data_IF_468702531517
#
_entry.id   IF_468702531517
#
_cell.length_a   1.000
_cell.length_b   1.000
_cell.length_c   1.000
_cell.angle_alpha   90.00
_cell.angle_beta   90.00
_cell.angle_gamma   90.00
#
_symmetry.space_group_name_H-M   'P 1'
#
loop_
_entity.id
_entity.type
_entity.pdbx_description
1 polymer ?
#
# COMPACT_ATOMS: atom_id res chain seq x y z
N UNK A 1 24.19 36.98 -20.54
CA UNK A 1 23.08 36.29 -20.82
C UNK A 1 22.30 36.31 -19.60
N UNK A 2 21.16 37.05 -19.58
CA UNK A 2 20.46 37.28 -18.42
C UNK A 2 19.05 36.58 -18.14
N UNK A 3 19.09 34.95 -17.70
CA UNK A 3 18.12 34.32 -16.99
C UNK A 3 17.39 34.56 -15.98
N UNK A 4 16.92 35.83 -15.87
CA UNK A 4 15.87 36.49 -14.38
C UNK A 4 14.66 37.03 -15.57
N UNK A 5 13.96 36.80 -16.00
CA UNK A 5 12.44 36.87 -16.02
C UNK A 5 11.67 35.56 -16.36
N UNK A 6 10.37 35.45 -15.83
CA UNK A 6 9.21 34.61 -16.10
C UNK A 6 8.91 34.15 -14.36
N UNK A 7 8.49 35.27 -13.58
CA UNK A 7 7.90 34.48 -12.50
C UNK A 7 6.83 35.80 -12.17
N UNK A 8 5.55 35.57 -12.92
CA UNK A 8 4.46 36.27 -13.00
C UNK A 8 3.75 35.74 -14.26
N UNK A 9 2.07 36.28 -13.49
CA UNK A 9 1.13 35.43 -14.70
C UNK A 9 0.67 34.33 -14.04
N UNK A 10 -0.20 33.30 -13.98
CA UNK A 10 -1.42 33.28 -13.81
C UNK A 10 -1.76 33.10 -12.18
N UNK A 11 -2.77 34.63 -11.46
CA UNK A 11 -3.96 33.97 -10.86
C UNK A 11 -4.81 35.07 -11.33
N UNK A 12 -6.09 34.87 -11.19
CA UNK A 12 -7.61 34.97 -10.80
C UNK A 12 -8.03 35.17 -12.51
N UNK A 13 -9.20 34.03 -12.65
CA UNK A 13 -10.43 34.12 -13.01
C UNK A 13 -11.28 33.42 -11.61
N UNK A 14 -12.43 33.76 -10.73
CA UNK A 14 -13.59 34.76 -10.71
C UNK A 14 -13.99 34.00 -10.79
N UNK A 15 -15.24 33.37 -10.25
CA UNK A 15 -16.50 33.95 -10.05
C UNK A 15 -17.81 33.15 -10.78
N UNK A 16 -18.85 32.20 -9.87
CA UNK A 16 -19.87 32.11 -9.55
C UNK A 16 -20.59 31.80 -10.72
N UNK A 17 -21.47 30.76 -10.93
CA UNK A 17 -22.79 30.64 -11.51
C UNK A 17 -23.61 29.42 -10.61
N UNK A 18 -24.37 30.19 -9.56
CA UNK A 18 -25.75 29.93 -8.72
C UNK A 18 -26.75 29.38 -10.13
N UNK A 19 -27.48 28.55 -9.53
CA UNK A 19 -28.69 27.77 -9.76
C UNK A 19 -29.86 28.47 -11.05
N UNK A 20 -29.99 27.01 -12.05
CA UNK A 20 -31.30 27.43 -11.96
C UNK A 20 -31.97 25.99 -11.61
N UNK A 21 -33.03 25.55 -11.23
CA UNK A 21 -33.70 24.85 -10.67
C UNK A 21 -34.80 24.39 -12.12
N UNK A 22 -35.14 23.19 -12.48
CA UNK A 22 -37.03 22.92 -12.69
C UNK A 22 -36.96 21.32 -12.95
N UNK A 23 -37.58 20.64 -12.22
CA UNK A 23 -38.59 19.90 -12.61
C UNK A 23 -37.67 18.72 -13.62
N UNK A 24 -38.03 17.84 -13.12
CA UNK A 24 -38.35 16.42 -13.36
C UNK A 24 -39.20 15.50 -12.79
N UNK A 25 -40.24 15.36 -12.45
CA UNK A 25 -40.89 14.75 -12.53
C UNK A 25 -41.47 13.28 -13.20
N UNK A 26 -40.85 12.25 -12.97
CA UNK A 26 -40.25 10.62 -13.58
C UNK A 26 -40.78 10.04 -12.65
N UNK A 27 -42.44 9.33 -12.15
CA UNK A 27 -42.85 8.34 -11.62
C UNK A 27 -42.61 7.19 -12.59
N UNK A 28 -41.45 6.08 -12.59
CA UNK A 28 -41.10 4.88 -12.75
C UNK A 28 -41.59 3.94 -11.86
N UNK A 29 -43.01 3.37 -11.84
CA UNK A 29 -43.53 2.27 -10.76
C UNK A 29 -42.57 1.05 -11.56
N UNK A 30 -41.83 0.32 -11.10
CA UNK A 30 -40.52 -1.14 -10.90
C UNK A 30 -41.18 -1.95 -10.34
N UNK A 31 -42.35 -2.42 -10.94
CA UNK A 31 -42.52 -4.00 -9.63
C UNK A 31 -41.57 -4.66 -9.00
N UNK A 32 -41.94 -4.75 -7.74
CA UNK A 32 -40.66 -5.68 -6.97
C UNK A 32 -41.32 -6.58 -7.15
N UNK A 33 -40.50 -7.85 -7.73
CA UNK A 33 -40.67 -9.00 -7.82
C UNK A 33 -39.92 -9.51 -6.63
N UNK A 34 -41.14 -10.05 -5.81
CA UNK A 34 -40.26 -10.87 -4.46
C UNK A 34 -39.86 -12.08 -5.03
N UNK A 35 -38.42 -12.23 -4.99
CA UNK A 35 -37.59 -13.41 -4.63
C UNK A 35 -37.80 -14.21 -2.73
N UNK A 36 -38.85 -14.82 -2.67
CA UNK A 36 -39.04 -15.89 -1.95
C UNK A 36 -37.74 -17.19 -1.94
N UNK A 37 -36.70 -16.95 -1.09
CA UNK A 37 -35.65 -17.17 -0.98
C UNK A 37 -35.53 -18.36 0.42
N UNK A 38 -36.17 -19.40 0.30
CA UNK A 38 -36.17 -20.60 0.88
C UNK A 38 -34.72 -20.40 2.00
N UNK A 39 -35.59 -20.18 3.52
CA UNK A 39 -34.77 -20.86 4.46
C UNK A 39 -34.00 -22.39 4.35
N UNK A 40 -32.71 -22.75 3.92
CA UNK A 40 -31.99 -24.12 4.20
C UNK A 40 -31.35 -24.26 5.50
N UNK A 41 -32.03 -24.53 6.56
CA UNK A 41 -31.22 -25.17 7.91
C UNK A 41 -30.29 -25.77 7.11
N UNK A 42 -28.63 -25.68 7.03
CA UNK A 42 -27.84 -26.29 7.46
C UNK A 42 -27.05 -26.71 8.07
N UNK A 43 -26.83 -27.75 8.90
CA UNK A 43 -26.16 -27.64 10.57
C UNK A 43 -24.80 -27.03 10.44
N UNK A 44 -24.82 -27.32 12.01
CA UNK A 44 -23.69 -26.14 12.87
C UNK A 44 -22.84 -27.79 12.96
N UNK A 45 -21.88 -27.65 12.44
CA UNK A 45 -20.41 -28.88 12.92
C UNK A 45 -20.11 -28.24 14.22
N UNK A 46 -20.53 -29.80 14.96
CA UNK A 46 -20.40 -29.79 16.20
C UNK A 46 -18.60 -29.85 16.48
N UNK A 47 -17.73 -28.82 16.70
CA UNK A 47 -16.32 -28.83 16.92
C UNK A 47 -16.18 -29.07 18.23
N UNK A 48 -15.85 -30.46 18.75
CA UNK A 48 -14.96 -30.85 18.97
C UNK A 48 -13.56 -29.79 20.05
N UNK A 49 -13.46 -29.88 21.12
CA UNK A 49 -12.71 -28.85 21.89
C UNK A 49 -11.25 -29.54 22.02
N UNK A 50 -10.58 -29.26 21.40
CA UNK A 50 -9.10 -29.26 21.08
C UNK A 50 -8.23 -29.33 22.49
N UNK A 51 -7.69 -30.29 22.85
CA UNK A 51 -6.95 -30.12 24.30
C UNK A 51 -5.77 -28.88 23.89
N UNK A 52 -5.95 -28.41 25.36
CA UNK A 52 -4.37 -26.73 25.49
C UNK A 52 -3.19 -27.95 25.54
N UNK A 53 -2.35 -27.54 24.47
CA UNK A 53 -1.10 -27.84 24.75
C UNK A 53 0.07 -27.14 25.50
N UNK A 54 0.89 -28.11 25.99
CA UNK A 54 1.63 -27.69 27.08
C UNK A 54 2.23 -26.38 27.00
N UNK A 55 2.38 -25.42 27.93
CA UNK A 55 3.37 -24.42 27.56
C UNK A 55 5.43 -25.05 27.48
N UNK A 56 6.17 -24.26 26.71
CA UNK A 56 7.83 -24.96 26.66
C UNK A 56 8.31 -24.49 27.80
N UNK A 57 9.08 -24.85 28.88
CA UNK A 57 9.83 -25.02 29.57
C UNK A 57 10.94 -23.80 29.27
N UNK A 58 11.36 -22.83 29.90
CA UNK A 58 12.64 -21.93 29.72
C UNK A 58 14.03 -22.56 29.89
N UNK A 59 14.45 -22.32 28.63
CA UNK A 59 15.91 -22.25 29.41
C UNK A 59 16.90 -21.53 30.05
N UNK A 60 17.36 -22.11 30.79
CA UNK A 60 18.38 -21.00 32.19
C UNK A 60 19.85 -21.47 31.14
N UNK A 61 20.33 -19.97 31.47
CA UNK A 61 21.52 -19.63 31.58
C UNK A 61 23.15 -20.00 30.55
N UNK A 62 23.53 -18.82 30.46
CA UNK A 62 24.82 -18.36 30.44
C UNK A 62 25.57 -18.97 29.12
N UNK A 63 26.91 -17.90 29.04
CA UNK A 63 27.42 -16.71 28.96
C UNK A 63 28.03 -15.93 27.94
N UNK A 64 28.17 -14.82 28.30
CA UNK A 64 29.09 -14.26 27.20
C UNK A 64 30.25 -14.02 27.35
N UNK A 65 30.64 -14.44 26.12
CA UNK A 65 32.04 -14.62 25.40
C UNK A 65 32.89 -13.27 24.17
N UNK A 66 33.35 -12.74 24.74
CA UNK A 66 33.91 -11.31 24.08
C UNK A 66 34.59 -11.94 22.68
N UNK A 67 34.40 -11.72 21.68
CA UNK A 67 35.35 -11.52 20.50
C UNK A 67 35.49 -10.15 19.75
N UNK A 68 36.87 -9.73 19.79
CA UNK A 68 37.54 -8.65 19.07
C UNK A 68 37.81 -9.23 17.38
N UNK A 69 36.69 -8.42 16.64
CA UNK A 69 36.88 -8.42 15.37
C UNK A 69 38.43 -7.69 14.57
N UNK A 70 38.95 -8.29 13.91
CA UNK A 70 39.90 -7.39 12.86
C UNK A 70 39.17 -6.74 11.83
N UNK A 71 39.58 -5.09 11.54
CA UNK A 71 38.78 -5.05 10.23
C UNK A 71 39.37 -5.20 9.18
N UNK A 72 39.01 -6.00 8.18
CA UNK A 72 39.59 -6.11 6.63
C UNK A 72 38.91 -5.30 5.78
N UNK A 73 39.75 -4.74 4.79
CA UNK A 73 39.43 -4.09 4.13
C UNK A 73 38.85 -4.60 2.30
N UNK A 74 37.68 -4.40 2.23
CA UNK A 74 37.03 -4.65 1.10
C UNK A 74 36.36 -5.83 0.65
N UNK A 75 35.18 -5.24 0.47
CA UNK A 75 33.96 -5.49 -0.74
C UNK A 75 33.09 -4.85 -0.40
N UNK A 76 33.00 -3.84 -1.56
CA UNK A 76 31.90 -2.68 -1.98
C UNK A 76 30.91 -4.27 -2.91
N UNK A 77 30.04 -4.13 -2.20
CA UNK A 77 28.83 -5.18 -2.97
C UNK A 77 27.61 -5.20 -2.11
N UNK A 78 27.14 -4.34 -3.47
CA UNK A 78 25.15 -4.45 -3.60
C UNK A 78 24.48 -4.01 -2.62
N UNK A 79 23.95 -2.64 -2.14
CA UNK A 79 23.10 -2.03 -1.45
C UNK A 79 22.21 -3.15 -1.62
N UNK A 80 21.57 -4.44 -0.50
CA UNK A 80 20.75 -4.87 -0.22
C UNK A 80 20.32 -4.13 0.86
N UNK A 81 19.64 -2.98 1.03
CA UNK A 81 19.36 -2.33 2.14
C UNK A 81 18.10 -2.74 2.36
N UNK A 82 17.70 -4.05 3.34
CA UNK A 82 16.25 -3.83 3.77
C UNK A 82 16.19 -2.43 4.54
N UNK A 83 14.98 -1.71 3.82
CA UNK A 83 14.49 -0.79 4.45
C UNK A 83 13.60 -0.71 5.52
N UNK A 84 14.15 -0.85 6.79
CA UNK A 84 13.64 -0.97 7.98
C UNK A 84 12.97 0.61 8.29
N UNK A 85 11.89 1.03 7.43
CA UNK A 85 11.51 2.28 7.33
C UNK A 85 11.14 3.27 8.60
N UNK A 86 12.29 3.43 9.16
CA UNK A 86 11.88 4.17 10.50
C UNK A 86 11.68 5.27 10.58
N UNK A 87 11.31 5.91 9.50
CA UNK A 87 10.94 6.99 8.68
C UNK A 87 9.76 7.46 8.45
N UNK A 88 9.53 8.61 9.07
CA UNK A 88 8.01 9.37 8.47
C UNK A 88 8.16 8.89 6.44
N UNK A 89 7.28 9.13 5.94
CA UNK A 89 6.63 8.93 4.36
C UNK A 89 7.02 10.40 4.16
N UNK A 90 7.90 10.64 3.45
CA UNK A 90 8.04 12.06 2.76
C UNK A 90 7.18 12.61 1.95
N UNK A 91 6.45 13.65 1.81
CA UNK A 91 5.37 14.07 1.12
C UNK A 91 6.26 14.29 -0.20
N UNK A 92 5.31 14.06 -1.87
CA UNK A 92 5.78 14.81 -2.97
C UNK A 92 4.64 15.03 -3.73
N UNK A 93 4.58 16.42 -4.60
CA UNK A 93 3.17 16.61 -5.14
C UNK A 93 3.18 15.97 -6.13
N UNK A 94 2.12 15.38 -5.99
CA UNK A 94 0.99 14.51 -6.80
C UNK A 94 1.34 14.72 -8.76
N UNK A 95 1.69 15.80 -8.63
CA UNK A 95 1.75 16.16 -9.93
C UNK A 95 3.30 16.00 -10.82
N UNK A 96 4.39 15.82 -9.21
CA UNK A 96 5.30 15.61 -9.79
C UNK A 96 6.32 13.92 -9.99
N UNK A 97 5.07 13.32 -9.56
CA UNK A 97 5.00 11.68 -9.58
C UNK A 97 5.03 11.59 -10.89
N UNK A 98 5.98 10.58 -11.98
CA UNK A 98 5.84 9.69 -12.84
C UNK A 98 6.32 8.24 -12.58
N UNK A 99 5.86 7.71 -12.95
CA UNK A 99 5.81 5.90 -13.36
C UNK A 99 7.22 5.85 -13.87
N UNK A 100 8.46 4.89 -13.24
CA UNK A 100 9.59 4.94 -13.61
C UNK A 100 10.29 6.47 -13.00
N UNK A 101 9.92 7.06 -12.73
CA UNK A 101 10.54 8.13 -12.07
C UNK A 101 11.38 7.58 -10.32
N UNK A 102 12.26 8.71 -9.97
CA UNK A 102 13.24 8.44 -8.79
C UNK A 102 12.20 7.60 -7.48
N UNK A 103 12.41 6.79 -6.83
CA UNK A 103 11.92 5.93 -6.06
C UNK A 103 12.05 6.97 -5.08
N UNK A 104 10.47 7.20 -4.85
CA UNK A 104 10.25 7.82 -3.53
C UNK A 104 10.85 7.36 -2.63
N UNK A 105 10.73 7.80 -1.01
CA UNK A 105 11.53 6.69 0.14
C UNK A 105 9.80 6.27 0.89
N UNK A 106 9.93 5.34 0.81
CA UNK A 106 8.48 4.53 1.55
C UNK A 106 8.83 5.26 3.10
N UNK A 107 7.79 4.89 3.94
CA UNK A 107 7.66 5.23 5.36
C UNK A 107 6.57 5.03 6.11
N UNK A 108 6.30 5.35 7.35
CA UNK A 108 5.36 5.58 8.69
C UNK A 108 4.17 6.50 7.84
N UNK A 109 3.27 6.50 7.41
CA UNK A 109 2.08 7.14 7.18
C UNK A 109 1.89 8.01 7.84
N UNK A 110 1.91 9.30 8.42
CA UNK A 110 1.11 10.45 8.68
C UNK A 110 -0.79 10.05 9.40
N UNK A 111 -1.03 10.30 10.35
CA UNK A 111 -2.24 10.44 10.51
C UNK A 111 -2.98 11.73 9.89
N UNK A 112 -3.65 10.98 8.54
CA UNK A 112 -4.66 12.47 7.97
C UNK A 112 -5.65 11.70 6.98
N UNK A 113 -6.62 12.69 6.50
CA UNK A 113 -7.34 12.24 6.02
C UNK A 113 -6.82 12.06 4.53
N UNK A 114 -6.77 11.07 4.29
CA UNK A 114 -6.42 10.49 2.64
C UNK A 114 -7.67 10.71 1.87
N UNK A 115 -7.52 10.89 0.69
CA UNK A 115 -8.40 11.36 -0.34
C UNK A 115 -8.50 10.50 -1.38
N UNK A 116 -7.07 9.72 -1.85
CA UNK A 116 -7.30 9.10 -3.22
C UNK A 116 -5.94 8.49 -2.95
N UNK A 117 -6.01 7.52 -3.75
CA UNK A 117 -4.76 6.37 -4.32
C UNK A 117 -4.12 6.49 -5.37
N UNK A 118 -2.89 6.85 -5.55
CA UNK A 118 -2.17 6.55 -6.95
C UNK A 118 -1.56 5.19 -7.11
N UNK A 119 -1.42 4.62 -8.31
CA UNK A 119 -0.53 4.03 -8.46
C UNK A 119 0.15 3.83 -9.81
N UNK A 120 1.46 3.21 -10.28
CA UNK A 120 2.18 2.57 -11.44
C UNK A 120 1.40 0.94 -12.11
N UNK A 121 0.93 1.44 -13.37
CA UNK A 121 0.77 0.20 -13.52
C UNK A 121 2.07 -1.27 -13.29
N UNK A 122 2.21 -2.26 -13.51
CA UNK A 122 2.70 -2.67 -13.31
C UNK A 122 3.17 -3.42 -14.78
N UNK A 123 4.26 -2.89 -15.68
CA UNK A 123 4.31 -3.62 -17.09
C UNK A 123 4.80 -4.71 -16.39
N UNK A 124 3.85 -5.71 -17.77
CA UNK A 124 4.28 -6.81 -17.81
C UNK A 124 5.96 -7.35 -18.14
N UNK A 125 7.00 -7.90 -17.41
CA UNK A 125 8.30 -7.86 -17.70
C UNK A 125 8.45 -8.12 -19.10
N UNK A 126 9.37 -7.42 -20.24
CA UNK A 126 9.78 -7.82 -21.48
C UNK A 126 10.95 -9.02 -21.17
N UNK A 127 10.50 -10.58 -21.79
CA UNK A 127 11.77 -11.27 -21.69
C UNK A 127 13.20 -10.85 -22.12
N UNK A 128 14.08 -10.40 -20.78
CA UNK A 128 15.73 -9.97 -21.28
C UNK A 128 15.67 -9.17 -20.50
N UNK A 129 14.65 -8.22 -19.75
CA UNK A 129 14.95 -6.89 -18.99
C UNK A 129 15.31 -6.85 -17.44
N UNK A 130 15.37 -8.46 -17.00
CA UNK A 130 15.84 -8.40 -15.43
C UNK A 130 14.93 -7.63 -14.33
N UNK A 131 13.66 -8.12 -14.67
CA UNK A 131 12.23 -8.27 -13.96
C UNK A 131 11.45 -6.98 -14.19
N UNK A 132 10.53 -7.65 -13.20
CA UNK A 132 8.75 -6.16 -13.96
C UNK A 132 9.53 -4.40 -13.56
N UNK A 133 9.48 -4.12 -14.76
CA UNK A 133 9.67 -2.39 -14.48
C UNK A 133 7.57 -1.81 -14.35
N UNK A 134 7.60 -0.68 -13.79
CA UNK A 134 6.22 0.24 -13.71
C UNK A 134 6.17 0.75 -15.52
N UNK A 135 5.10 0.77 -16.20
CA UNK A 135 5.41 1.20 -17.15
C UNK A 135 5.87 2.92 -17.05
N UNK A 136 6.17 3.37 -18.09
CA UNK A 136 6.60 5.23 -18.01
C UNK A 136 4.76 5.30 -18.38
N UNK A 137 4.86 6.60 -17.12
CA UNK A 137 3.80 7.18 -17.85
C UNK A 137 3.26 8.43 -16.37
N UNK A 138 2.40 8.55 -16.55
CA UNK A 138 1.32 9.24 -15.50
C UNK A 138 0.56 8.70 -14.28
N UNK A 139 0.55 8.16 -13.01
CA UNK A 139 0.11 7.36 -12.01
C UNK A 139 -1.70 7.37 -12.34
N UNK A 140 -1.85 6.11 -12.31
CA UNK A 140 -3.39 5.83 -12.22
C UNK A 140 -3.68 6.34 -11.05
N UNK A 141 -4.93 7.54 -10.87
CA UNK A 141 -5.64 8.08 -9.49
C UNK A 141 -6.98 6.64 -9.24
N UNK A 142 -7.19 6.58 -8.16
CA UNK A 142 -8.11 5.84 -8.02
C UNK A 142 -9.11 6.67 -6.80
N UNK A 143 -10.21 6.47 -6.49
CA UNK A 143 -10.94 7.10 -5.21
C UNK A 143 -11.90 5.88 -4.85
N UNK A 144 -11.89 6.31 -3.61
CA UNK A 144 -12.89 4.73 -3.00
C UNK A 144 -12.94 4.91 -1.51
N UNK A 145 -13.31 4.02 -0.77
CA UNK A 145 -13.14 3.86 0.84
C UNK A 145 -11.59 3.18 1.22
N UNK A 146 -10.33 4.58 1.43
CA UNK A 146 -9.20 3.91 1.82
C UNK A 146 -9.25 3.30 3.30
N UNK A 147 -10.38 3.45 4.09
CA UNK A 147 -9.91 3.28 5.37
C UNK A 147 -9.46 1.83 5.39
N UNK A 148 -9.32 0.77 5.29
CA UNK A 148 -9.28 -0.45 4.91
C UNK A 148 -7.75 -0.57 4.50
N UNK A 149 -7.66 -0.23 3.53
CA UNK A 149 -6.06 0.04 3.00
C UNK A 149 -5.32 0.85 3.99
N UNK A 150 -6.13 1.85 4.60
CA UNK A 150 -4.88 2.58 5.57
C UNK A 150 -4.88 2.23 7.18
N UNK A 151 -5.70 1.35 7.66
CA UNK A 151 -6.16 0.78 8.21
C UNK A 151 -4.63 -0.77 8.26
N UNK A 152 -4.50 -1.22 6.99
CA UNK A 152 -3.55 -2.23 7.05
C UNK A 152 -2.41 -1.75 6.71
N UNK A 153 -2.16 -1.12 6.43
CA UNK A 153 -0.78 0.09 5.95
C UNK A 153 -0.21 0.60 7.68
N UNK A 154 -0.70 0.81 8.22
CA UNK A 154 -0.43 0.83 9.92
C UNK A 154 -0.22 -0.53 11.00
N UNK A 155 -0.55 -1.34 10.45
CA UNK A 155 -0.06 -2.76 10.94
C UNK A 155 1.06 -2.65 11.19
N UNK A 156 2.14 -3.05 11.78
CA UNK A 156 3.83 -3.72 11.87
C UNK A 156 4.08 -4.96 11.22
N UNK A 157 5.14 -4.91 10.97
CA UNK A 157 5.74 -6.49 10.55
C UNK A 157 5.61 -7.41 11.10
N UNK A 158 5.05 -8.48 11.05
CA UNK A 158 5.37 -9.50 11.74
C UNK A 158 6.45 -10.04 11.75
N UNK A 159 6.81 -10.56 12.82
CA UNK A 159 7.94 -10.98 13.30
C UNK A 159 8.33 -12.34 12.17
N UNK A 160 10.04 -12.39 11.94
CA UNK A 160 10.48 -13.12 10.80
C UNK A 160 10.49 -14.55 11.53
N UNK A 161 9.87 -15.37 10.75
CA UNK A 161 9.84 -16.93 11.27
C UNK A 161 11.47 -17.57 10.75
N UNK A 162 11.48 -18.40 11.59
CA UNK A 162 12.76 -19.59 11.30
C UNK A 162 12.49 -21.00 9.96
N UNK A 163 10.96 -20.48 10.35
CA UNK A 163 10.41 -22.06 9.60
C UNK A 163 10.50 -22.36 7.83
N UNK A 164 9.73 -22.74 7.28
CA UNK A 164 9.87 -22.77 5.83
C UNK A 164 8.93 -21.67 5.10
N UNK A 165 9.61 -21.28 4.26
CA UNK A 165 8.25 -20.00 3.52
C UNK A 165 8.20 -20.27 2.10
N UNK A 166 7.42 -20.02 1.68
CA UNK A 166 7.21 -20.37 0.52
C UNK A 166 7.74 -19.53 -0.51
N UNK A 167 8.57 -20.10 -1.67
CA UNK A 167 9.58 -19.58 -2.61
C UNK A 167 8.64 -18.37 -3.69
N UNK A 168 7.57 -18.35 -3.53
CA UNK A 168 6.45 -17.16 -4.69
C UNK A 168 6.78 -15.64 -4.12
N UNK A 169 6.71 -15.05 -4.82
CA UNK A 169 7.00 -13.49 -5.18
C UNK A 169 5.22 -12.98 -5.58
N UNK A 170 4.84 -12.29 -3.98
CA UNK A 170 3.75 -11.30 -4.59
C UNK A 170 4.38 -9.76 -5.34
N UNK A 171 3.92 -9.79 -6.52
CA UNK A 171 4.43 -8.54 -7.29
C UNK A 171 3.44 -7.61 -6.94
N UNK A 172 3.66 -6.53 -6.22
CA UNK A 172 2.53 -5.41 -5.76
C UNK A 172 3.34 -4.11 -6.71
N UNK A 173 1.86 -3.59 -7.39
CA UNK A 173 2.06 -1.94 -8.31
C UNK A 173 2.87 -1.31 -6.45
N UNK A 174 3.45 -0.30 -7.55
CA UNK A 174 4.31 0.76 -6.33
C UNK A 174 2.66 1.86 -6.50
N UNK A 175 2.64 2.24 -5.67
CA UNK A 175 1.62 2.88 -5.08
C UNK A 175 2.17 4.65 -4.26
N UNK A 176 1.09 5.16 -4.06
CA UNK A 176 0.82 6.15 -2.92
C UNK A 176 -0.48 6.78 -2.64
N UNK A 177 -0.62 6.88 -1.36
CA UNK A 177 -1.50 7.95 -0.90
C UNK A 177 -1.50 9.42 -0.90
N UNK A 178 -2.42 9.87 -1.13
CA UNK A 178 -2.71 11.10 -1.80
C UNK A 178 -3.51 12.25 -0.94
N UNK A 179 -3.12 12.81 -0.15
CA UNK A 179 -4.07 14.09 1.17
C UNK A 179 -4.90 14.90 0.20
N UNK A 180 -5.92 15.16 1.25
CA UNK A 180 -6.40 16.66 0.46
C UNK A 180 -5.65 18.02 -0.31
N UNK A 181 -4.72 17.84 -0.03
CA UNK A 181 -3.91 19.19 -0.58
C UNK A 181 -2.90 18.39 -1.59
N UNK A 182 -3.05 17.01 -2.04
CA UNK A 182 -2.65 16.89 -3.13
C UNK A 182 -1.00 16.29 -2.80
N UNK A 183 -0.90 15.96 -1.87
CA UNK A 183 0.58 15.59 -1.66
C UNK A 183 0.32 14.17 -1.70
N UNK A 184 1.11 13.29 -2.84
CA UNK A 184 1.26 11.96 -2.17
C UNK A 184 2.56 11.37 -1.46
N UNK A 185 2.15 10.13 -0.75
CA UNK A 185 3.36 9.63 0.16
C UNK A 185 3.29 8.06 -0.49
N UNK A 186 4.41 7.73 -0.47
CA UNK A 186 4.92 6.45 -0.14
C UNK A 186 4.66 5.45 0.76
N UNK A 187 3.74 4.65 1.42
CA UNK A 187 3.78 3.81 2.32
C UNK A 187 4.63 2.69 2.32
N UNK A 188 5.49 2.24 3.37
CA UNK A 188 5.74 1.03 4.34
C UNK A 188 4.72 0.04 3.95
N UNK A 189 5.32 -1.38 3.51
CA UNK A 189 4.02 -2.01 3.35
C UNK A 189 4.58 -3.12 4.28
N UNK A 190 3.61 -3.25 5.20
CA UNK A 190 3.50 -4.18 6.08
C UNK A 190 4.06 -5.68 5.66
N UNK A 191 4.99 -6.60 6.19
CA UNK A 191 5.24 -8.00 5.44
C UNK A 191 4.47 -9.02 6.68
N UNK A 192 4.21 -9.97 5.90
CA UNK A 192 4.66 -10.73 7.11
C UNK A 192 5.41 -12.05 7.37
N UNK A 193 5.47 -12.91 8.19
CA UNK A 193 6.62 -13.70 8.81
C UNK A 193 7.55 -14.02 8.19
N UNK A 194 7.47 -14.29 6.73
CA UNK A 194 7.79 -15.24 5.64
C UNK A 194 8.37 -13.86 4.84
N UNK A 195 8.46 -12.24 5.02
CA UNK A 195 8.51 -11.50 4.36
C UNK A 195 7.80 -10.79 2.78
N UNK A 196 6.76 -11.90 2.88
CA UNK A 196 6.33 -11.33 1.63
C UNK A 196 4.67 -10.23 2.22
N UNK A 197 4.09 -9.31 1.50
CA UNK A 197 3.51 -8.09 1.98
C UNK A 197 1.90 -8.88 2.63
N UNK A 198 1.77 -8.55 3.70
CA UNK A 198 0.31 -8.81 4.21
C UNK A 198 -1.16 -8.94 3.33
N UNK A 199 -1.78 -9.94 3.34
CA UNK A 199 -2.51 -10.26 3.05
C UNK A 199 -3.71 -9.36 2.83
N UNK A 200 -3.77 -7.86 3.79
CA UNK A 200 -4.66 -7.28 4.16
C UNK A 200 -4.59 -6.13 3.39
N UNK A 201 -3.30 -5.94 2.71
CA UNK A 201 -2.98 -5.06 2.19
C UNK A 201 -3.16 -5.05 0.81
N UNK A 202 -2.72 -6.47 0.52
CA UNK A 202 -3.09 -6.82 -0.81
C UNK A 202 -4.69 -6.79 -1.14
N UNK A 203 -5.46 -7.61 -0.11
CA UNK A 203 -6.94 -7.56 -0.46
C UNK A 203 -7.45 -6.02 -0.42
N UNK A 204 -7.13 -4.82 0.43
CA UNK A 204 -7.25 -3.98 0.19
C UNK A 204 -7.08 -3.06 -1.28
N UNK A 205 -5.86 -3.44 -1.68
CA UNK A 205 -5.19 -2.75 -3.48
C UNK A 205 -6.44 -3.44 -4.20
N UNK A 206 -6.38 -5.07 -4.14
CA UNK A 206 -7.67 -5.48 -5.16
C UNK A 206 -9.15 -4.83 -4.76
N UNK A 207 -9.08 -4.84 -4.21
CA UNK A 207 -10.41 -3.72 -3.46
C UNK A 207 -10.58 -2.57 -4.43
N UNK A 208 -9.29 -1.66 -4.74
CA UNK A 208 -9.85 -0.33 -5.18
C UNK A 208 -8.91 -0.41 -6.88
N UNK A 209 -8.89 -1.83 -6.89
CA UNK A 209 -8.70 -2.43 -8.41
C UNK A 209 -6.85 -1.88 -8.62
N UNK A 210 -6.63 -1.71 -7.72
CA UNK A 210 -4.95 -1.51 -8.37
C UNK A 210 -4.13 -2.56 -8.29
N UNK A 211 -4.42 -3.65 -7.95
CA UNK A 211 -3.64 -5.17 -7.75
C UNK A 211 -4.03 -5.64 -9.08
#
# INVERSE_FOLDING_TARGET
MDTRRYRTLSALAVASLAAAALAGCGAGVGTSTAHTASSGAVGTPSISPVPASPAPSAPAGAPSTGGRATPGPGRTGATGGGATGTGTAKPVPLSSLTCGGPATVPGTLPDRDWAEAASCPVAGSRPGDGGPVNQPGVPVVKHGNLAPLVSALHQPDAPRSHGMCPDYRILMPTFWLVDGTGKAYQPHIPVNSCGQPSAAVVSALQALGLA
#
